data_IF_681691964766
#
_entry.id   IF_681691964766
#
_cell.length_a   1.000
_cell.length_b   1.000
_cell.length_c   1.000
_cell.angle_alpha   90.00
_cell.angle_beta   90.00
_cell.angle_gamma   90.00
#
_symmetry.space_group_name_H-M   'P 1'
#
loop_
_entity.id
_entity.type
_entity.pdbx_description
1 polymer ?
#
# COMPACT_ATOMS: atom_id res chain seq x y z
N UNK A 1 -19.20 50.12 9.03
CA UNK A 1 -18.34 49.13 8.91
C UNK A 1 -18.18 47.82 9.66
N UNK A 2 -17.43 47.62 10.29
CA UNK A 2 -17.25 46.36 11.27
C UNK A 2 -18.87 46.72 11.60
N UNK A 3 -19.43 46.70 12.18
CA UNK A 3 -20.92 46.23 12.69
C UNK A 3 -22.18 46.13 11.51
N UNK A 4 -21.83 46.44 10.03
CA UNK A 4 -22.67 46.49 9.41
C UNK A 4 -22.03 44.76 8.96
N UNK A 5 -20.86 44.47 8.57
CA UNK A 5 -20.36 43.39 8.25
C UNK A 5 -21.02 41.95 9.41
N UNK A 6 -20.40 42.28 10.47
CA UNK A 6 -21.41 41.67 11.60
C UNK A 6 -22.65 41.45 11.03
N UNK A 7 -23.72 42.46 10.98
CA UNK A 7 -24.63 42.00 10.74
C UNK A 7 -25.19 41.46 9.58
N UNK A 8 -24.57 41.55 8.71
CA UNK A 8 -24.31 41.27 7.10
C UNK A 8 -23.96 39.38 7.30
N UNK A 9 -23.24 39.10 8.09
CA UNK A 9 -22.78 38.09 8.58
C UNK A 9 -23.77 36.97 9.61
N UNK A 10 -24.37 37.57 10.83
CA UNK A 10 -25.61 36.98 11.67
C UNK A 10 -26.62 36.77 10.18
N UNK A 11 -27.15 37.88 9.71
CA UNK A 11 -28.26 37.53 8.72
C UNK A 11 -27.97 36.48 8.14
N UNK A 12 -27.15 36.60 7.03
CA UNK A 12 -26.88 35.13 6.68
C UNK A 12 -26.95 33.85 7.37
N UNK A 13 -26.18 33.78 8.50
CA UNK A 13 -26.30 32.18 9.59
C UNK A 13 -27.65 32.44 9.33
N UNK A 14 -28.73 33.48 9.89
CA UNK A 14 -29.96 33.15 10.05
C UNK A 14 -30.78 32.29 9.02
N UNK A 15 -30.36 33.10 7.83
CA UNK A 15 -31.10 32.77 6.63
C UNK A 15 -30.41 31.30 6.50
N UNK A 16 -29.71 31.02 6.76
CA UNK A 16 -28.81 29.40 6.68
C UNK A 16 -29.45 28.31 7.48
N UNK A 17 -29.60 28.98 8.73
CA UNK A 17 -30.38 28.41 9.74
C UNK A 17 -32.07 27.88 9.31
N UNK A 18 -32.57 28.65 8.98
CA UNK A 18 -33.82 28.63 8.49
C UNK A 18 -33.90 27.48 7.08
N UNK A 19 -33.18 28.28 6.32
CA UNK A 19 -33.14 26.69 5.22
C UNK A 19 -32.28 25.34 5.25
N UNK A 20 -31.84 25.48 6.56
CA UNK A 20 -31.10 23.97 7.12
C UNK A 20 -32.93 22.98 7.20
N UNK A 21 -33.71 23.45 7.62
CA UNK A 21 -35.38 22.90 7.97
C UNK A 21 -35.30 21.80 6.75
N UNK A 22 -35.36 22.20 5.36
CA UNK A 22 -35.66 22.24 4.53
C UNK A 22 -34.20 21.08 3.33
N UNK A 23 -33.31 21.25 4.16
CA UNK A 23 -31.94 20.72 3.66
C UNK A 23 -31.46 19.22 3.42
N UNK A 24 -31.38 18.96 2.41
CA UNK A 24 -31.07 17.23 2.32
C UNK A 24 -30.03 16.75 1.98
N UNK A 25 -29.08 16.13 2.81
CA UNK A 25 -27.44 16.23 2.42
C UNK A 25 -27.64 15.32 0.77
N UNK A 26 -27.64 15.33 0.24
CA UNK A 26 -27.93 14.38 -1.14
C UNK A 26 -26.55 13.73 -1.92
N UNK A 27 -25.52 14.18 -1.29
CA UNK A 27 -23.86 13.78 -1.88
C UNK A 27 -23.02 13.29 -0.64
N UNK A 28 -23.44 11.59 -0.41
CA UNK A 28 -21.91 11.11 0.59
C UNK A 28 -21.30 11.03 -1.03
N UNK A 29 -19.78 11.78 -0.56
CA UNK A 29 -18.76 11.81 -1.04
C UNK A 29 -17.90 10.41 -1.08
N UNK A 30 -17.98 9.17 -1.31
CA UNK A 30 -17.38 7.98 -1.21
C UNK A 30 -16.87 7.58 -2.16
N UNK A 31 -17.07 7.56 -3.32
CA UNK A 31 -16.11 7.67 -4.53
C UNK A 31 -15.74 8.71 -5.43
N UNK A 32 -15.96 9.84 -5.03
CA UNK A 32 -15.15 11.26 -6.04
C UNK A 32 -14.07 11.25 -6.03
N UNK A 33 -13.39 12.27 -7.16
CA UNK A 33 -12.18 12.71 -7.49
C UNK A 33 -11.72 11.05 -7.72
N UNK A 34 -9.96 10.97 -7.31
CA UNK A 34 -9.27 9.41 -7.44
C UNK A 34 -10.13 8.20 -7.29
N UNK A 35 -11.03 8.64 -6.32
CA UNK A 35 -12.01 7.12 -6.46
C UNK A 35 -12.82 6.84 -7.31
N UNK A 36 -12.73 7.53 -8.59
CA UNK A 36 -13.89 7.51 -9.64
C UNK A 36 -13.68 6.28 -10.05
N UNK A 37 -14.89 4.74 -10.02
CA UNK A 37 -14.65 3.59 -11.09
C UNK A 37 -14.69 2.62 -10.00
N UNK A 38 -14.82 3.17 -8.58
CA UNK A 38 -14.64 2.07 -7.51
C UNK A 38 -16.37 2.54 -6.60
N UNK A 39 -16.73 1.10 -6.46
CA UNK A 39 -18.29 1.16 -5.97
C UNK A 39 -18.32 0.81 -4.23
N UNK A 40 -19.47 1.19 -3.40
CA UNK A 40 -19.61 0.39 -2.31
C UNK A 40 -19.83 -1.10 -2.69
N UNK A 41 -19.28 -1.77 -1.61
CA UNK A 41 -19.49 -2.88 -2.05
C UNK A 41 -20.88 -3.78 -2.18
N UNK A 42 -21.38 -3.89 -3.22
CA UNK A 42 -23.25 -4.26 -3.38
C UNK A 42 -23.14 -5.84 -2.51
N UNK A 43 -22.63 -6.94 -2.35
CA UNK A 43 -22.91 -8.02 -1.35
C UNK A 43 -22.63 -7.94 -0.23
N UNK A 44 -23.27 -8.47 0.67
CA UNK A 44 -23.36 -8.21 2.15
C UNK A 44 -22.33 -9.08 2.81
N UNK A 45 -21.48 -8.91 3.80
CA UNK A 45 -20.56 -8.79 4.46
C UNK A 45 -20.15 -10.46 4.98
N UNK A 46 -21.35 -11.11 4.83
CA UNK A 46 -20.96 -12.87 5.21
C UNK A 46 -20.31 -13.56 3.66
N UNK A 47 -20.75 -13.00 2.49
CA UNK A 47 -20.37 -14.17 1.32
C UNK A 47 -18.99 -13.21 1.03
N UNK A 48 -18.23 -15.09 0.98
CA UNK A 48 -17.01 -15.14 0.24
C UNK A 48 -16.90 -14.94 -1.03
N UNK A 49 -16.10 -13.15 -1.39
CA UNK A 49 -15.66 -12.84 -2.64
C UNK A 49 -14.12 -13.95 -2.93
N UNK A 50 -14.64 -13.80 -4.27
CA UNK A 50 -13.87 -14.66 -5.11
C UNK A 50 -13.27 -13.96 -6.69
N UNK A 51 -12.13 -13.44 -6.07
CA UNK A 51 -11.52 -12.56 -7.58
C UNK A 51 -10.53 -13.63 -8.14
N UNK A 52 -10.73 -13.24 -9.69
CA UNK A 52 -9.65 -13.74 -10.48
C UNK A 52 -8.22 -13.14 -10.19
N UNK A 53 -7.28 -13.87 -9.68
CA UNK A 53 -5.72 -12.92 -8.99
C UNK A 53 -4.99 -14.24 -9.86
N UNK A 54 -4.92 -14.52 -10.65
CA UNK A 54 -4.20 -15.65 -11.32
C UNK A 54 -3.34 -14.59 -12.52
N UNK A 55 -2.05 -14.80 -12.51
CA UNK A 55 -1.41 -14.33 -13.16
C UNK A 55 -1.04 -15.21 -14.74
N UNK A 56 -0.87 -14.64 -15.74
CA UNK A 56 -0.21 -15.58 -17.22
C UNK A 56 0.78 -16.19 -16.71
N UNK A 57 1.30 -17.29 -17.79
CA UNK A 57 2.73 -17.98 -17.37
C UNK A 57 3.64 -16.60 -18.26
N UNK A 58 3.62 -16.16 -19.15
CA UNK A 58 4.25 -15.22 -19.38
C UNK A 58 4.72 -14.17 -18.77
N UNK A 59 3.73 -13.54 -17.79
CA UNK A 59 4.02 -13.02 -16.65
C UNK A 59 5.05 -13.34 -15.88
N UNK A 60 4.19 -14.31 -15.32
CA UNK A 60 5.39 -15.38 -14.20
C UNK A 60 6.84 -15.78 -14.58
N UNK A 61 6.97 -15.65 -15.94
CA UNK A 61 8.39 -15.77 -16.55
C UNK A 61 9.40 -14.79 -16.70
N UNK A 62 8.53 -13.68 -16.79
CA UNK A 62 8.92 -11.90 -16.84
C UNK A 62 9.32 -11.92 -15.39
N UNK A 63 8.28 -12.00 -14.14
CA UNK A 63 9.14 -11.76 -12.95
C UNK A 63 9.94 -12.64 -12.32
N UNK A 64 9.92 -13.67 -12.86
CA UNK A 64 11.36 -14.59 -12.16
C UNK A 64 12.51 -14.49 -12.94
N UNK A 65 12.58 -14.18 -14.13
CA UNK A 65 13.73 -13.15 -14.04
C UNK A 65 13.99 -11.72 -13.65
N UNK A 66 13.17 -10.79 -13.75
CA UNK A 66 13.49 -9.41 -12.66
C UNK A 66 13.93 -10.00 -11.31
N UNK A 67 13.11 -11.45 -10.85
CA UNK A 67 13.32 -11.58 -9.26
C UNK A 67 14.72 -11.93 -8.45
N UNK A 68 15.41 -12.48 -9.88
CA UNK A 68 16.58 -14.03 -9.88
C UNK A 68 17.85 -13.17 -10.93
N UNK A 69 17.45 -11.77 -11.60
CA UNK A 69 18.63 -11.40 -12.24
C UNK A 69 19.47 -10.08 -11.70
N UNK A 70 20.41 -10.21 -11.22
CA UNK A 70 21.57 -9.57 -10.77
C UNK A 70 22.22 -8.58 -11.96
N UNK A 71 22.03 -7.66 -12.20
CA UNK A 71 22.56 -6.67 -12.79
C UNK A 71 24.29 -6.60 -12.90
N UNK A 72 24.56 -6.38 -14.43
CA UNK A 72 25.95 -6.46 -14.49
C UNK A 72 26.70 -4.84 -13.60
N UNK A 73 27.53 -5.90 -12.98
CA UNK A 73 28.05 -4.49 -11.91
C UNK A 73 28.18 -4.36 -10.52
N UNK A 74 26.57 -5.34 -10.38
CA UNK A 74 26.48 -4.95 -8.69
C UNK A 74 26.78 -6.57 -8.40
N UNK A 75 27.16 -6.19 -6.89
CA UNK A 75 28.35 -6.67 -6.13
C UNK A 75 27.63 -7.40 -4.68
N UNK A 76 26.79 -8.48 -4.81
CA UNK A 76 26.08 -8.88 -3.89
C UNK A 76 26.52 -9.66 -2.98
N UNK A 77 26.41 -9.42 -1.90
CA UNK A 77 26.62 -10.46 -0.39
C UNK A 77 26.28 -11.89 -0.86
N UNK A 78 27.42 -13.33 -0.33
CA UNK A 78 27.21 -14.42 -0.43
C UNK A 78 25.69 -14.99 0.08
N UNK A 79 25.58 -14.22 1.01
CA UNK A 79 23.91 -14.70 1.77
C UNK A 79 23.12 -14.07 0.69
N UNK A 80 22.91 -13.45 0.17
CA UNK A 80 22.04 -12.49 -1.20
C UNK A 80 21.96 -13.56 -1.97
N UNK A 81 23.25 -14.19 -2.57
CA UNK A 81 23.49 -14.86 -4.00
C UNK A 81 22.67 -16.20 -3.58
N UNK A 82 22.99 -16.88 -2.44
CA UNK A 82 22.13 -18.45 -2.15
C UNK A 82 20.16 -17.99 -2.00
N UNK A 83 19.94 -17.36 -1.62
CA UNK A 83 18.22 -16.81 -1.82
C UNK A 83 18.03 -16.22 -3.03
N UNK A 84 18.86 -15.49 -3.81
CA UNK A 84 18.96 -15.59 -5.57
C UNK A 84 18.68 -17.00 -5.85
N UNK A 85 19.90 -17.71 -5.69
CA UNK A 85 19.98 -19.49 -6.43
C UNK A 85 18.93 -20.20 -6.24
N UNK A 86 18.21 -20.08 -4.89
CA UNK A 86 16.91 -21.00 -4.31
C UNK A 86 15.79 -20.35 -4.95
N UNK A 87 15.37 -19.10 -5.33
CA UNK A 87 14.25 -18.28 -5.99
C UNK A 87 14.55 -18.92 -7.44
N UNK A 88 15.36 -18.85 -7.76
CA UNK A 88 15.65 -19.26 -8.99
C UNK A 88 15.38 -20.90 -9.62
N UNK A 89 15.98 -21.50 -8.67
CA UNK A 89 15.14 -22.86 -8.85
C UNK A 89 13.67 -23.46 -8.50
N UNK A 90 12.87 -22.43 -7.10
CA UNK A 90 12.18 -22.35 -7.63
C UNK A 90 10.64 -22.47 -9.07
N UNK A 91 11.73 -21.03 -9.38
CA UNK A 91 10.90 -20.87 -11.17
C UNK A 91 11.32 -21.85 -11.67
N UNK A 92 12.47 -22.32 -12.32
CA UNK A 92 12.83 -23.07 -13.42
C UNK A 92 12.02 -24.48 -13.36
N UNK A 93 11.55 -24.88 -11.27
CA UNK A 93 10.81 -26.51 -11.06
C UNK A 93 9.25 -25.89 -10.84
N UNK A 94 8.77 -24.29 -11.12
CA UNK A 94 7.49 -24.70 -10.67
C UNK A 94 6.43 -25.07 -9.46
N UNK A 95 8.13 -25.04 -8.65
CA UNK A 95 7.41 -25.67 -7.36
C UNK A 95 8.03 -25.69 -5.83
N UNK A 96 7.86 -25.45 -4.92
CA UNK A 96 8.14 -25.09 -3.59
C UNK A 96 8.52 -23.64 -3.46
N UNK A 97 7.36 -23.17 -3.85
CA UNK A 97 8.06 -21.53 -3.43
C UNK A 97 7.58 -21.22 -2.01
N UNK A 98 8.27 -20.58 -1.79
CA UNK A 98 8.39 -19.79 -0.37
C UNK A 98 7.58 -18.76 -0.37
N UNK A 99 6.99 -18.18 0.91
CA UNK A 99 6.13 -16.89 1.05
C UNK A 99 7.05 -15.47 0.53
N UNK A 100 7.96 -15.53 0.28
CA UNK A 100 8.71 -14.40 0.06
C UNK A 100 9.31 -14.04 -1.21
N UNK A 101 8.77 -15.21 -1.71
CA UNK A 101 8.56 -15.59 -3.63
C UNK A 101 7.48 -15.38 -3.38
N UNK A 102 6.55 -15.55 -3.03
CA UNK A 102 4.68 -15.46 -3.20
C UNK A 102 4.30 -14.36 -3.62
N UNK A 103 5.31 -13.15 -2.42
CA UNK A 103 4.83 -12.37 -2.42
C UNK A 103 5.44 -11.47 -2.97
N UNK A 104 6.48 -11.60 -3.66
CA UNK A 104 7.45 -10.81 -4.48
C UNK A 104 6.73 -10.40 -5.82
N UNK A 105 5.97 -12.06 -6.27
CA UNK A 105 5.76 -12.35 -7.39
C UNK A 105 4.06 -11.60 -7.39
N UNK A 106 3.22 -11.52 -6.35
CA UNK A 106 2.05 -10.68 -6.17
C UNK A 106 2.30 -9.09 -6.42
N UNK A 107 3.42 -8.50 -5.91
CA UNK A 107 3.79 -6.95 -6.21
C UNK A 107 4.23 -6.96 -7.40
N UNK A 108 4.68 -7.94 -7.92
CA UNK A 108 5.16 -8.02 -9.61
C UNK A 108 4.39 -7.97 -10.44
N UNK A 109 2.99 -8.43 -10.11
CA UNK A 109 1.78 -8.98 -11.23
C UNK A 109 1.22 -7.43 -11.19
N UNK A 110 1.33 -6.86 -10.12
CA UNK A 110 0.07 -5.69 -9.72
C UNK A 110 1.06 -4.27 -10.13
N UNK A 111 2.45 -4.12 -10.28
CA UNK A 111 3.12 -3.27 -10.69
C UNK A 111 2.76 -3.53 -12.80
N UNK A 112 3.16 -4.66 -12.92
CA UNK A 112 2.65 -5.33 -14.13
C UNK A 112 1.11 -4.46 -14.92
N UNK A 113 0.59 -4.84 -13.98
CA UNK A 113 -0.84 -3.88 -14.33
C UNK A 113 -1.29 -2.73 -14.10
N UNK A 114 -0.23 -2.18 -13.47
CA UNK A 114 -0.27 -0.67 -13.59
C UNK A 114 -0.92 -0.15 -12.02
N UNK A 115 -0.72 -0.77 -11.09
CA UNK A 115 -1.25 -0.29 -9.61
C UNK A 115 0.61 -0.21 -8.70
N UNK A 116 0.34 0.37 -8.03
CA UNK A 116 1.50 1.09 -7.16
C UNK A 116 1.60 -0.10 -6.00
N UNK A 117 2.84 -0.12 -5.64
CA UNK A 117 2.98 -0.78 -4.22
C UNK A 117 3.72 -0.17 -3.67
N UNK A 118 3.62 -0.26 -2.30
CA UNK A 118 4.08 0.75 -0.91
C UNK A 118 4.52 -0.26 -0.04
N UNK A 119 5.41 -0.26 0.62
CA UNK A 119 5.67 -1.08 1.52
C UNK A 119 6.64 -0.23 2.41
N UNK A 120 5.78 -0.27 3.77
CA UNK A 120 6.42 0.57 5.07
C UNK A 120 6.52 -0.18 6.19
N UNK A 121 8.02 -0.08 6.99
CA UNK A 121 8.17 -0.65 8.17
C UNK A 121 9.45 -0.66 8.58
N UNK A 122 9.80 -0.55 9.86
CA UNK A 122 11.17 -0.56 10.08
C UNK A 122 12.29 -1.94 9.70
N UNK A 123 13.25 -2.15 9.01
CA UNK A 123 13.99 -2.85 7.69
C UNK A 123 12.64 -3.89 7.23
N UNK A 124 11.83 -3.27 6.87
CA UNK A 124 11.03 -3.70 5.75
C UNK A 124 11.45 -4.21 4.26
N UNK A 125 12.48 -3.50 3.75
CA UNK A 125 13.41 -3.37 2.71
C UNK A 125 14.12 -5.05 2.72
N UNK A 126 14.41 -5.60 3.77
CA UNK A 126 15.34 -6.75 3.75
C UNK A 126 14.43 -7.89 4.29
N UNK A 127 13.67 -7.10 5.21
CA UNK A 127 13.02 -7.85 5.98
C UNK A 127 13.34 -8.16 7.69
N UNK A 128 12.50 -7.99 8.85
CA UNK A 128 13.10 -8.56 9.81
C UNK A 128 13.44 -9.88 9.70
N UNK A 129 13.08 -10.81 9.00
CA UNK A 129 13.67 -12.12 9.33
C UNK A 129 14.48 -12.50 8.24
N UNK A 130 15.27 -11.40 7.44
CA UNK A 130 16.28 -11.67 6.47
C UNK A 130 15.40 -12.47 4.91
N UNK A 131 14.28 -12.47 4.90
CA UNK A 131 13.47 -12.98 4.50
C UNK A 131 13.38 -12.62 2.92
N UNK A 132 12.89 -11.26 3.06
CA UNK A 132 12.25 -10.52 1.58
C UNK A 132 13.45 -10.07 0.31
N UNK A 133 14.42 -9.62 1.30
CA UNK A 133 15.98 -8.48 -0.20
C UNK A 133 15.19 -7.84 -1.17
N UNK A 134 13.63 -7.27 -0.71
CA UNK A 134 13.32 -6.49 -1.76
C UNK A 134 14.19 -5.66 -2.32
N UNK A 135 15.15 -5.01 -1.45
CA UNK A 135 16.28 -3.91 -1.71
C UNK A 135 17.56 -4.70 -1.57
N UNK A 136 18.42 -4.80 -2.64
CA UNK A 136 19.95 -5.37 -2.74
C UNK A 136 20.82 -4.59 -2.15
N UNK A 137 21.83 -4.83 -1.69
CA UNK A 137 22.76 -3.54 -1.23
C UNK A 137 24.04 -4.37 -2.09
N UNK A 138 24.78 -3.02 -2.78
CA UNK A 138 26.60 -3.62 -3.37
C UNK A 138 26.84 -3.31 -2.38
N UNK A 139 28.01 -4.60 -2.35
CA UNK A 139 29.15 -4.79 -1.05
C UNK A 139 30.32 -3.68 -1.45
N UNK A 140 30.32 -3.07 -2.46
CA UNK A 140 31.50 -1.67 -3.01
C UNK A 140 31.15 -0.56 -2.52
N UNK A 141 30.24 0.05 -2.75
CA UNK A 141 29.95 1.39 -2.51
C UNK A 141 28.44 1.80 -1.91
N UNK A 142 28.01 0.66 -1.41
CA UNK A 142 26.71 0.55 -0.95
C UNK A 142 25.17 1.15 -1.59
N UNK A 143 25.51 1.15 -2.76
CA UNK A 143 24.18 1.59 -3.60
C UNK A 143 23.00 0.41 -3.67
N UNK A 144 22.32 1.14 -3.51
CA UNK A 144 20.78 -0.01 -3.28
C UNK A 144 20.55 -0.10 -4.61
N UNK A 145 19.91 -0.97 -5.24
CA UNK A 145 19.19 -2.00 -6.59
C UNK A 145 18.14 -2.48 -5.66
N UNK A 146 16.64 -2.04 -6.60
CA UNK A 146 15.53 -2.48 -5.96
C UNK A 146 14.91 -3.69 -7.49
N UNK A 147 14.78 -4.60 -7.32
CA UNK A 147 14.55 -4.99 -8.74
C UNK A 147 13.38 -5.07 -9.20
N UNK A 148 11.94 -4.95 -8.22
CA UNK A 148 10.72 -4.51 -8.73
C UNK A 148 10.66 -3.13 -9.06
N UNK A 149 11.44 -2.02 -9.12
CA UNK A 149 11.15 -0.34 -9.53
C UNK A 149 11.87 -0.44 -10.97
N UNK A 150 12.26 -1.57 -11.54
CA UNK A 150 12.56 -2.09 -13.28
C UNK A 150 11.36 -2.54 -14.12
N UNK A 151 9.90 -2.44 -13.06
CA UNK A 151 8.62 -2.65 -13.94
C UNK A 151 7.77 -1.21 -14.17
N UNK A 152 8.06 -0.73 -15.70
CA UNK A 152 7.78 0.32 -16.20
C UNK A 152 6.13 1.17 -15.31
N UNK A 153 5.00 0.07 -15.41
CA UNK A 153 3.64 -0.20 -15.85
C UNK A 153 3.45 0.92 -13.56
N UNK A 154 4.19 0.44 -12.92
CA UNK A 154 3.90 1.09 -11.47
C UNK A 154 4.71 1.24 -10.97
N UNK A 155 4.26 1.85 -9.89
CA UNK A 155 5.23 2.34 -8.62
C UNK A 155 5.71 1.32 -7.54
N UNK A 156 6.51 1.22 -7.22
CA UNK A 156 7.00 0.13 -6.34
C UNK A 156 7.74 1.16 -5.25
N UNK A 157 7.56 1.07 -4.32
CA UNK A 157 8.06 1.44 -2.55
C UNK A 157 8.42 0.80 -1.72
N UNK A 158 9.61 0.60 -1.55
CA UNK A 158 10.13 0.04 -0.02
C UNK A 158 10.65 0.67 0.93
N UNK A 159 10.04 0.90 1.90
CA UNK A 159 10.76 2.70 2.90
C UNK A 159 11.24 1.83 4.36
N UNK A 160 12.40 1.86 4.66
CA UNK A 160 12.91 1.46 6.04
C UNK A 160 12.16 2.74 6.65
N UNK A 161 11.66 2.23 8.01
CA UNK A 161 10.76 3.55 8.06
C UNK A 161 11.37 3.69 9.71
N UNK A 162 11.36 5.43 10.21
CA UNK A 162 11.87 5.50 11.04
C UNK A 162 11.23 4.50 12.32
N UNK A 163 11.91 4.35 13.86
CA UNK A 163 11.31 3.24 14.67
C UNK A 163 10.12 4.26 15.30
N UNK A 164 9.07 4.69 14.87
CA UNK A 164 7.74 5.18 14.94
C UNK A 164 6.76 3.99 14.37
N UNK A 165 5.86 3.37 15.34
CA UNK A 165 5.14 2.71 14.78
C UNK A 165 3.31 3.58 14.48
N UNK A 166 3.12 4.75 15.45
CA UNK A 166 1.96 5.33 15.45
C UNK A 166 2.08 6.65 14.53
N UNK A 167 3.03 7.19 14.37
CA UNK A 167 3.60 8.25 12.92
C UNK A 167 3.13 7.32 11.86
N UNK A 168 4.00 6.41 11.43
CA UNK A 168 4.00 5.75 10.22
C UNK A 168 2.99 4.87 10.01
N UNK A 169 1.90 4.61 10.50
CA UNK A 169 0.80 3.60 10.30
C UNK A 169 -0.38 4.90 9.87
N UNK A 170 -0.17 6.08 10.57
CA UNK A 170 -0.97 7.52 10.51
C UNK A 170 -0.52 7.78 8.41
N UNK A 171 0.48 8.26 8.32
CA UNK A 171 1.34 8.13 7.33
C UNK A 171 0.59 7.36 5.85
N UNK A 172 0.57 5.83 5.97
CA UNK A 172 0.04 5.12 5.55
C UNK A 172 -0.99 5.06 5.30
N UNK A 173 -2.23 5.33 6.00
CA UNK A 173 -3.36 5.07 6.29
C UNK A 173 -3.64 6.62 5.29
N UNK A 174 -3.16 7.69 5.27
CA UNK A 174 -3.57 8.67 4.58
C UNK A 174 -3.13 8.53 3.10
N UNK A 175 -1.90 7.85 3.14
CA UNK A 175 -1.71 7.41 1.90
C UNK A 175 -2.68 6.29 0.79
N UNK A 176 -2.74 5.59 1.60
CA UNK A 176 -3.97 4.71 0.87
C UNK A 176 -5.67 5.40 0.84
N UNK A 177 -5.86 5.92 1.79
CA UNK A 177 -6.98 7.15 1.43
C UNK A 177 -7.04 7.89 0.17
N UNK A 178 -5.82 8.55 0.13
CA UNK A 178 -5.72 9.49 -1.29
C UNK A 178 -5.45 8.47 -2.96
N UNK A 179 -4.72 7.46 -2.35
CA UNK A 179 -4.32 6.78 -3.74
C UNK A 179 -4.94 5.28 -4.04
N UNK A 180 -6.76 4.81 -4.30
CA UNK A 180 -6.92 3.98 -4.60
C UNK A 180 -6.24 2.50 -5.30
N UNK A 181 -5.48 3.40 -6.48
CA UNK A 181 -4.45 2.41 -7.06
C UNK A 181 -3.10 1.99 -6.60
N UNK A 182 -2.61 2.07 -5.49
CA UNK A 182 -1.69 1.67 -5.03
C UNK A 182 -1.85 0.85 -4.04
N UNK A 183 -0.98 -0.61 -3.90
CA UNK A 183 -1.28 -1.25 -2.47
C UNK A 183 -0.68 -0.86 -1.56
N UNK A 184 -0.99 -0.05 -0.30
CA UNK A 184 -0.34 0.18 0.84
C UNK A 184 -0.07 -1.03 2.21
N UNK A 185 0.84 -0.98 1.96
CA UNK A 185 1.44 -2.09 3.27
C UNK A 185 2.36 -1.42 4.21
N UNK A 186 1.83 -1.88 5.47
CA UNK A 186 2.88 -0.97 6.70
C UNK A 186 2.54 -2.23 7.77
N UNK A 187 4.12 -2.97 7.73
CA UNK A 187 4.54 -3.97 8.63
C UNK A 187 5.28 -3.45 10.00
N UNK A 188 4.89 -4.38 10.72
CA UNK A 188 5.30 -3.93 11.93
C UNK A 188 6.44 -4.80 12.01
N UNK A 189 8.03 -4.33 12.85
CA UNK A 189 8.91 -5.77 12.80
C UNK A 189 8.66 -7.11 13.90
N UNK A 190 7.65 -6.96 15.00
CA UNK A 190 6.63 -7.60 15.28
C UNK A 190 5.77 -7.40 15.56
N UNK A 191 4.52 -8.23 15.62
CA UNK A 191 3.17 -7.86 15.73
C UNK A 191 2.47 -7.50 17.07
N UNK A 192 3.81 -7.29 18.02
CA UNK A 192 3.50 -7.28 18.93
C UNK A 192 3.79 -5.44 19.66
N UNK A 193 4.21 -5.31 18.52
CA UNK A 193 4.56 -3.43 18.75
C UNK A 193 3.28 -2.71 17.81
N UNK A 194 2.36 -3.20 17.14
CA UNK A 194 1.42 -3.03 16.65
C UNK A 194 0.46 -1.71 18.27
N UNK A 195 0.32 -1.88 18.83
CA UNK A 195 -0.34 -1.57 20.02
C UNK A 195 0.22 -0.25 20.14
N UNK A 196 1.04 0.40 20.05
CA UNK A 196 1.74 1.72 19.84
C UNK A 196 1.10 2.72 19.06
N UNK A 197 0.85 1.99 17.86
CA UNK A 197 -0.33 2.62 17.01
C UNK A 197 -1.78 2.16 17.25
N UNK A 198 -2.56 2.03 18.41
CA UNK A 198 -3.71 1.44 18.70
C UNK A 198 -4.72 2.79 18.28
N UNK A 199 -4.35 4.13 18.72
CA UNK A 199 -5.57 4.79 18.06
C UNK A 199 -5.78 4.59 16.80
N UNK A 200 -4.66 5.10 15.99
CA UNK A 200 -4.58 4.99 14.73
C UNK A 200 -5.51 3.74 14.17
N UNK A 201 -5.63 2.38 14.86
CA UNK A 201 -6.29 1.19 14.15
C UNK A 201 -7.49 1.37 14.88
N UNK A 202 -8.26 2.03 16.09
CA UNK A 202 -9.05 2.36 16.55
C UNK A 202 -10.26 2.98 16.28
N UNK A 203 -9.82 4.29 15.58
CA UNK A 203 -9.85 5.93 15.07
C UNK A 203 -9.91 5.73 14.01
N UNK A 204 -9.47 4.98 12.84
CA UNK A 204 -8.93 5.46 11.63
C UNK A 204 -9.33 4.06 10.62
N UNK A 205 -8.61 2.78 10.97
CA UNK A 205 -8.42 1.71 10.37
C UNK A 205 -9.77 0.70 10.38
N UNK A 206 -10.08 0.61 11.75
CA UNK A 206 -11.38 -0.15 12.31
C UNK A 206 -12.54 0.20 11.39
N UNK A 207 -12.57 1.81 11.83
CA UNK A 207 -13.98 2.81 11.71
C UNK A 207 -14.06 4.02 11.03
N UNK A 208 -12.86 3.77 10.12
CA UNK A 208 -13.55 5.55 8.78
C UNK A 208 -14.06 5.41 8.15
N UNK A 209 -14.72 4.04 7.64
CA UNK A 209 -15.46 3.73 7.11
C UNK A 209 -17.02 3.83 7.41
N UNK A 210 -16.98 3.53 8.73
CA UNK A 210 -18.43 4.17 9.36
C UNK A 210 -18.70 5.17 9.53
N UNK A 211 -17.40 6.28 10.13
CA UNK A 211 -17.70 7.38 10.40
C UNK A 211 -17.55 8.13 9.45
N UNK A 212 -16.71 7.75 8.18
CA UNK A 212 -16.57 9.34 7.08
C UNK A 212 -16.80 8.57 5.73
N UNK A 213 -17.68 7.61 5.56
CA UNK A 213 -17.71 7.13 4.08
C UNK A 213 -16.28 6.90 3.85
N UNK A 214 -15.21 6.69 4.43
CA UNK A 214 -13.72 6.67 3.63
C UNK A 214 -13.46 5.24 3.56
N UNK A 215 -13.23 4.58 2.03
CA UNK A 215 -12.59 3.23 2.16
C UNK A 215 -11.26 3.81 2.01
N UNK A 216 -10.26 2.38 2.61
CA UNK A 216 -9.18 2.35 2.67
C UNK A 216 -8.60 0.42 2.26
N UNK A 217 -7.49 0.45 1.60
CA UNK A 217 -7.34 -0.67 1.40
C UNK A 217 -6.09 -0.84 1.32
#
# INVERSE_FOLDING_TARGET
WVDDNVKQYVTRLEGEFEAGASYKPNKADWFAGRWTGLSAPTEGTSMRRSADTGITPKLFDALGRTLTTVPEGLAIHKTLGRVLEAKRQMFSSGASFDWATGEALAFGSLLSEGYGVRLSGQDSGRGTFSQRHAVWVDQTDEHKFVPLQGIEHGRFEVLDSPLSEYGVLGFEYGYALADPKTLVLWEAQFGDFVNGAQIMIDQFIASGEAKWLRANG
#
